data_IF_215194562701
#
_entry.id   IF_215194562701
#
_cell.length_a   1.000
_cell.length_b   1.000
_cell.length_c   1.000
_cell.angle_alpha   90.00
_cell.angle_beta   90.00
_cell.angle_gamma   90.00
#
_symmetry.space_group_name_H-M   'P 1'
#
loop_
_entity.id
_entity.type
_entity.pdbx_description
1 polymer ?
#
# COMPACT_ATOMS: atom_id res chain seq x y z
N UNK A 1 2.36 6.52 -9.46
CA UNK A 1 3.90 6.49 -9.28
C UNK A 1 3.89 4.72 -9.81
N UNK A 2 4.79 4.41 -10.13
CA UNK A 2 4.63 2.75 -10.64
C UNK A 2 5.20 2.08 -9.52
N UNK A 3 4.73 0.84 -8.92
CA UNK A 3 5.20 -0.07 -8.06
C UNK A 3 4.47 -1.34 -8.57
N UNK A 4 5.88 -2.48 -8.37
CA UNK A 4 7.20 -1.87 -8.06
C UNK A 4 7.50 -1.31 -8.91
N UNK A 5 8.87 -0.07 -8.75
CA UNK A 5 9.12 1.04 -10.07
C UNK A 5 10.91 0.92 -9.59
N UNK A 6 11.35 2.10 -10.57
CA UNK A 6 12.84 2.87 -10.61
C UNK A 6 12.26 3.94 -9.27
N UNK A 7 13.30 3.91 -8.37
CA UNK A 7 13.19 4.79 -7.43
C UNK A 7 13.72 6.04 -8.09
N UNK A 8 13.66 6.29 -8.63
CA UNK A 8 14.62 7.89 -9.43
C UNK A 8 13.29 8.71 -9.88
N UNK A 9 11.82 7.58 -10.47
CA UNK A 9 11.00 8.43 -10.62
C UNK A 9 10.54 8.66 -9.05
N UNK A 10 10.74 8.32 -7.87
CA UNK A 10 10.23 8.75 -6.69
C UNK A 10 11.22 9.81 -6.57
N UNK A 11 12.03 9.62 -6.74
CA UNK A 11 13.44 10.66 -6.22
C UNK A 11 13.25 11.94 -6.74
N UNK A 12 12.82 12.17 -8.14
CA UNK A 12 12.48 12.86 -8.95
C UNK A 12 11.10 13.94 -8.51
N UNK A 13 9.95 13.14 -8.25
CA UNK A 13 9.17 13.61 -7.69
C UNK A 13 9.28 14.34 -6.12
N UNK A 14 10.10 13.66 -5.61
CA UNK A 14 10.55 14.27 -4.20
C UNK A 14 11.12 15.77 -4.04
N UNK A 15 12.19 15.74 -5.39
CA UNK A 15 13.09 16.63 -5.54
C UNK A 15 12.04 18.37 -5.83
N UNK A 16 11.21 17.75 -7.03
CA UNK A 16 10.31 18.55 -7.79
C UNK A 16 9.57 19.37 -6.37
N UNK A 17 8.74 17.92 -5.60
CA UNK A 17 7.60 18.96 -4.56
C UNK A 17 8.03 19.53 -3.39
N UNK A 18 8.95 18.91 -2.91
CA UNK A 18 9.51 19.27 -1.59
C UNK A 18 11.30 19.61 -1.48
N UNK A 19 11.60 19.66 -2.48
CA UNK A 19 13.17 20.17 -3.06
C UNK A 19 13.75 19.13 -1.81
N UNK A 20 13.83 17.65 -1.96
CA UNK A 20 14.50 16.35 -1.25
C UNK A 20 15.69 16.19 -2.50
N UNK A 21 16.76 16.42 -2.20
CA UNK A 21 17.82 16.30 -3.37
C UNK A 21 18.52 14.95 -3.28
N UNK A 22 18.01 13.90 -2.34
CA UNK A 22 18.99 12.91 -1.87
C UNK A 22 17.14 12.13 -1.17
N UNK A 23 16.61 11.77 -1.28
CA UNK A 23 15.24 11.29 -1.00
C UNK A 23 15.44 9.92 -1.21
N UNK A 24 15.21 9.18 -0.43
CA UNK A 24 15.50 7.06 -0.30
C UNK A 24 16.91 6.77 -0.43
N UNK A 25 18.07 7.37 -0.16
CA UNK A 25 18.98 7.11 -0.53
C UNK A 25 19.48 5.47 0.03
N UNK A 26 18.91 4.70 0.62
CA UNK A 26 19.34 3.30 0.79
C UNK A 26 18.46 2.46 -0.42
N UNK A 27 17.58 3.03 -1.11
CA UNK A 27 17.02 2.03 -1.77
C UNK A 27 17.33 2.18 -3.05
N UNK A 28 17.36 1.38 -4.22
CA UNK A 28 17.26 1.28 -5.60
C UNK A 28 16.04 1.23 -6.84
N UNK A 29 14.82 0.90 -6.05
CA UNK A 29 13.74 0.50 -6.49
C UNK A 29 12.36 0.62 -5.43
N UNK A 30 11.07 0.97 -5.65
CA UNK A 30 10.18 1.15 -5.25
C UNK A 30 9.35 -0.03 -4.47
N UNK A 31 9.50 -0.95 -4.04
CA UNK A 31 9.18 -2.23 -4.01
C UNK A 31 8.52 -2.99 -2.53
N UNK A 32 9.00 -4.03 -1.96
CA UNK A 32 8.79 -4.90 -0.76
C UNK A 32 9.09 -4.40 -0.42
N UNK A 33 10.37 -3.93 -0.34
CA UNK A 33 11.37 -3.83 0.35
C UNK A 33 11.54 -2.46 1.19
N UNK A 34 11.33 -1.46 0.09
CA UNK A 34 11.09 -0.08 0.81
C UNK A 34 9.32 -0.05 1.82
N UNK A 35 8.75 -1.11 1.53
CA UNK A 35 7.47 -1.24 2.67
C UNK A 35 7.83 -1.89 3.66
N UNK A 36 8.81 -2.57 3.93
CA UNK A 36 9.68 -3.84 4.76
C UNK A 36 10.15 -2.61 5.67
N UNK A 37 11.53 -1.75 5.08
CA UNK A 37 11.58 -0.84 5.45
C UNK A 37 10.74 0.23 6.75
N UNK A 38 9.50 0.83 6.11
CA UNK A 38 8.76 1.87 6.47
C UNK A 38 7.53 1.36 7.08
N UNK A 39 7.44 -0.28 7.19
CA UNK A 39 6.13 -0.79 8.51
C UNK A 39 7.34 -1.48 9.25
N UNK A 40 8.72 -1.24 9.22
CA UNK A 40 9.44 -2.08 10.36
C UNK A 40 9.07 -1.65 11.85
N UNK A 41 8.95 0.27 11.86
CA UNK A 41 8.50 0.50 13.34
C UNK A 41 7.41 -0.26 13.77
N UNK A 42 6.38 -0.88 12.83
CA UNK A 42 5.31 -1.67 13.82
C UNK A 42 5.24 -2.80 14.00
N UNK A 43 6.13 -3.36 13.18
CA UNK A 43 6.56 -5.02 13.06
C UNK A 43 7.26 -5.29 15.06
N UNK A 44 8.41 -4.27 15.06
CA UNK A 44 9.18 -4.18 16.09
C UNK A 44 9.20 -4.16 17.30
N UNK A 45 7.47 -3.22 17.46
CA UNK A 45 6.72 -2.74 18.59
C UNK A 45 6.23 -4.09 18.61
N UNK A 46 5.16 -4.86 17.43
CA UNK A 46 4.42 -5.61 18.11
C UNK A 46 5.47 -7.16 18.43
N UNK A 47 6.60 -7.17 18.03
CA UNK A 47 7.57 -8.04 18.70
C UNK A 47 8.17 -8.19 19.85
N UNK A 48 7.94 -7.06 20.35
CA UNK A 48 8.88 -6.52 21.82
C UNK A 48 7.50 -6.24 22.69
N UNK A 49 5.70 -6.50 22.33
CA UNK A 49 4.82 -5.92 23.05
C UNK A 49 3.95 -7.18 22.92
N UNK A 50 4.34 -8.33 22.82
CA UNK A 50 3.37 -9.48 22.23
C UNK A 50 1.82 -9.66 23.35
N UNK A 51 1.76 -9.06 24.29
CA UNK A 51 0.34 -8.67 25.16
C UNK A 51 -0.22 -7.77 24.49
N UNK A 52 0.45 -6.84 23.48
CA UNK A 52 -0.74 -6.10 22.57
C UNK A 52 -1.08 -6.12 21.52
N UNK A 53 -1.82 -5.71 20.91
CA UNK A 53 -3.12 -6.04 20.01
C UNK A 53 -2.06 -4.77 18.70
N UNK A 54 -1.56 -5.32 18.01
CA UNK A 54 -1.52 -4.07 16.43
C UNK A 54 -2.21 -4.31 15.45
N UNK A 55 -2.35 -3.25 14.87
CA UNK A 55 -3.50 -3.63 14.03
C UNK A 55 -3.02 -2.48 12.71
N UNK A 56 -3.03 -2.96 11.62
CA UNK A 56 -3.05 -1.93 10.44
C UNK A 56 -4.39 -1.38 10.06
N UNK A 57 -4.93 -0.09 10.72
CA UNK A 57 -6.25 0.15 10.65
C UNK A 57 -6.42 0.16 9.25
N UNK A 58 -5.81 1.07 8.28
CA UNK A 58 -5.98 1.51 7.30
C UNK A 58 -4.56 1.71 6.51
N UNK A 59 -5.02 1.57 4.84
CA UNK A 59 -3.83 1.25 4.19
C UNK A 59 -4.94 1.10 2.34
N UNK A 60 -4.12 1.71 1.75
CA UNK A 60 -4.74 1.33 0.08
C UNK A 60 -4.29 2.40 -1.17
N UNK A 61 -4.62 1.68 -2.05
CA UNK A 61 -4.23 2.53 -3.55
C UNK A 61 -5.28 3.83 -3.64
N UNK A 62 -4.82 4.53 -4.25
CA UNK A 62 -5.63 5.56 -5.16
C UNK A 62 -6.47 5.20 -6.61
N UNK A 63 -7.17 5.48 -6.79
CA UNK A 63 -8.62 5.22 -7.74
C UNK A 63 -7.64 4.95 -8.90
N UNK A 64 -7.09 5.94 -9.42
CA UNK A 64 -6.00 6.38 -10.66
C UNK A 64 -4.92 5.37 -10.36
N UNK A 65 -4.67 4.65 -9.94
CA UNK A 65 -3.35 3.62 -9.86
C UNK A 65 -3.58 2.21 -10.74
N UNK A 66 -2.77 2.18 -11.57
CA UNK A 66 -2.87 1.08 -12.51
C UNK A 66 -3.10 0.07 -11.61
N UNK A 67 -4.46 -0.99 -12.19
CA UNK A 67 -4.40 -1.75 -10.94
C UNK A 67 -3.60 -3.20 -10.98
N UNK A 68 -2.77 -3.59 -11.70
CA UNK A 68 -1.28 -4.18 -12.08
C UNK A 68 -0.85 -3.65 -10.34
N UNK A 69 -0.44 -2.21 -10.33
CA UNK A 69 0.15 -1.78 -9.55
C UNK A 69 -0.33 -1.90 -8.02
N UNK A 70 -1.67 -1.74 -8.19
CA UNK A 70 -2.88 -1.83 -6.80
C UNK A 70 -2.70 -3.76 -6.22
N UNK A 71 -2.63 -4.85 -7.08
CA UNK A 71 -2.29 -5.78 -7.16
C UNK A 71 -0.99 -5.78 -5.88
N UNK A 72 0.10 -5.39 -6.49
CA UNK A 72 1.17 -5.30 -6.45
C UNK A 72 1.58 -5.11 -5.13
N UNK A 73 1.15 -3.92 -4.73
CA UNK A 73 1.40 -2.87 -3.26
C UNK A 73 0.30 -3.70 -2.34
N UNK A 74 -0.85 -4.33 -2.50
CA UNK A 74 -1.26 -5.18 -1.61
C UNK A 74 -1.13 -6.53 -0.84
N UNK A 75 -0.15 -7.10 -2.32
CA UNK A 75 -0.21 -8.53 -2.04
C UNK A 75 1.07 -8.46 -1.33
N UNK A 76 2.30 -7.57 -1.24
CA UNK A 76 3.37 -7.61 -0.65
C UNK A 76 3.07 -6.72 0.90
N UNK A 77 2.42 -5.69 1.11
CA UNK A 77 1.47 -5.39 2.09
C UNK A 77 1.32 -6.26 3.02
N UNK A 78 0.10 -7.30 2.58
CA UNK A 78 -0.49 -7.94 3.24
C UNK A 78 0.19 -9.15 3.42
N UNK A 79 0.70 -9.23 2.66
CA UNK A 79 1.81 -10.81 2.87
C UNK A 79 2.62 -10.43 4.20
N UNK A 80 3.40 -9.26 4.59
CA UNK A 80 3.98 -8.51 5.87
C UNK A 80 3.05 -8.62 7.07
N UNK A 81 2.08 -8.19 6.65
CA UNK A 81 1.07 -8.25 7.82
C UNK A 81 0.89 -9.42 8.07
N UNK A 82 0.59 -10.22 7.53
CA UNK A 82 0.18 -11.93 7.63
C UNK A 82 1.35 -12.55 8.66
N UNK A 83 2.38 -12.42 7.37
CA UNK A 83 3.64 -13.02 8.55
C UNK A 83 4.09 -12.12 10.11
N UNK A 84 3.74 -11.35 9.92
CA UNK A 84 3.84 -10.55 11.51
C UNK A 84 2.31 -11.01 12.19
N UNK A 85 1.36 -11.40 11.97
CA UNK A 85 0.06 -12.16 12.60
C UNK A 85 -0.64 -10.77 12.59
N UNK A 86 -0.48 -9.78 12.25
CA UNK A 86 -1.08 -8.35 12.20
C UNK A 86 -2.28 -8.35 11.54
N UNK A 87 -3.72 -8.42 12.23
CA UNK A 87 -4.69 -7.63 11.84
C UNK A 87 -5.12 -6.79 10.87
N UNK A 88 -5.96 -6.47 9.62
CA UNK A 88 -5.34 -5.44 8.68
C UNK A 88 -7.11 -5.16 8.32
N UNK A 89 -6.69 -3.71 7.58
CA UNK A 89 -8.47 -3.06 7.25
C UNK A 89 -8.34 -2.20 5.73
N UNK A 90 -8.34 -2.97 4.57
CA UNK A 90 -8.12 -2.18 3.56
C UNK A 90 -9.04 -1.00 3.45
N UNK A 91 -8.88 0.29 3.42
CA UNK A 91 -9.40 1.13 3.17
C UNK A 91 -10.06 1.62 1.78
N UNK A 92 -11.44 1.19 1.71
CA UNK A 92 -12.56 1.52 0.55
C UNK A 92 -13.48 2.73 0.74
N UNK A 93 -12.94 3.91 0.01
CA UNK A 93 -14.04 4.93 0.39
C UNK A 93 -14.80 5.51 -0.79
N UNK A 94 -15.83 5.33 -0.70
CA UNK A 94 -16.80 5.90 -2.47
C UNK A 94 -16.92 7.31 -1.86
N UNK A 95 -16.60 8.32 -2.45
CA UNK A 95 -16.49 9.58 -2.77
C UNK A 95 -17.31 10.00 -4.29
N UNK A 96 -18.25 11.01 -4.68
CA UNK A 96 -18.79 11.64 -5.22
C UNK A 96 -18.15 12.22 -6.49
N UNK A 97 -18.80 12.04 -8.13
CA UNK A 97 -17.64 12.02 -9.12
C UNK A 97 -16.01 12.91 -9.16
N UNK A 98 -16.58 13.80 -8.47
CA UNK A 98 -15.57 14.97 -8.32
C UNK A 98 -14.56 15.19 -7.23
N UNK A 99 -14.47 13.75 -6.18
CA UNK A 99 -13.46 13.99 -5.01
C UNK A 99 -12.42 12.85 -5.83
N UNK A 100 -10.88 13.50 -5.02
CA UNK A 100 -9.57 12.98 -5.56
C UNK A 100 -9.32 12.49 -4.74
N UNK A 101 -9.30 11.87 -3.60
CA UNK A 101 -9.42 11.14 -2.09
C UNK A 101 -10.09 9.57 -2.73
N UNK A 102 -9.90 9.19 -3.76
CA UNK A 102 -10.95 8.03 -4.15
C UNK A 102 -9.64 6.92 -3.40
N UNK A 103 -10.02 6.26 -2.87
CA UNK A 103 -8.89 4.66 -2.85
C UNK A 103 -10.21 3.64 -2.91
N UNK A 104 -11.06 3.73 -4.04
CA UNK A 104 -12.30 2.64 -4.32
C UNK A 104 -11.56 1.15 -4.32
N UNK A 105 -12.40 0.19 -3.49
CA UNK A 105 -11.82 -1.48 -4.27
C UNK A 105 -12.96 -1.98 -5.38
N UNK A 106 -13.72 -1.12 -5.31
CA UNK A 106 -15.12 -1.64 -6.22
C UNK A 106 -14.83 -0.43 -7.74
N UNK A 107 -15.86 -0.99 -8.58
CA UNK A 107 -15.89 -0.22 -10.05
C UNK A 107 -16.82 0.90 -9.28
N UNK A 108 -17.28 2.10 -10.31
CA UNK A 108 -18.40 2.94 -9.74
C UNK A 108 -19.57 2.87 -10.23
N UNK A 109 -19.98 1.87 -11.56
CA UNK A 109 -21.26 1.71 -11.51
C UNK A 109 -21.82 0.44 -11.52
N UNK A 110 -21.25 -0.74 -10.85
CA UNK A 110 -21.85 -2.07 -10.07
C UNK A 110 -21.14 -2.25 -9.44
N UNK A 111 -19.96 -1.23 -8.37
CA UNK A 111 -19.75 -1.63 -7.08
C UNK A 111 -19.46 -2.94 -7.52
N UNK A 112 -18.73 -3.42 -7.93
CA UNK A 112 -18.29 -5.26 -8.00
C UNK A 112 -16.47 -4.72 -7.74
N UNK A 113 -15.91 -5.33 -6.91
CA UNK A 113 -13.73 -5.69 -6.86
C UNK A 113 -13.61 -5.24 -8.06
N UNK A 114 -12.63 -4.62 -8.65
CA UNK A 114 -12.09 -4.18 -9.40
C UNK A 114 -12.06 -5.87 -10.47
N UNK A 115 -11.16 -6.54 -9.49
CA UNK A 115 -10.85 -7.53 -10.55
C UNK A 115 -10.86 -9.53 -9.23
N UNK A 116 -10.71 -10.35 -9.91
CA UNK A 116 -11.10 -11.26 -9.10
C UNK A 116 -9.68 -11.86 -8.40
N UNK A 117 -8.37 -11.46 -8.61
CA UNK A 117 -7.34 -11.30 -8.05
C UNK A 117 -7.36 -10.58 -6.58
N UNK A 118 -7.56 -9.04 -6.70
CA UNK A 118 -7.57 -8.28 -6.03
C UNK A 118 -8.42 -8.78 -4.64
N UNK A 119 -9.43 -9.18 -5.44
CA UNK A 119 -10.25 -9.77 -4.25
C UNK A 119 -9.82 -10.92 -3.42
N UNK A 120 -8.93 -11.83 -4.07
CA UNK A 120 -8.60 -12.87 -3.28
C UNK A 120 -7.19 -12.78 -2.67
N UNK A 121 -6.52 -11.04 -2.85
CA UNK A 121 -5.08 -10.37 -2.46
C UNK A 121 -5.77 -9.78 -0.78
N UNK A 122 -6.99 -9.35 -1.19
CA UNK A 122 -7.35 -8.14 0.30
C UNK A 122 -8.16 -9.30 1.07
N UNK A 123 -8.72 -10.24 0.70
CA UNK A 123 -9.29 -11.12 1.76
C UNK A 123 -7.55 -12.47 2.11
N UNK A 124 -6.67 -11.97 2.06
CA UNK A 124 -5.60 -12.74 2.69
C UNK A 124 -5.28 -14.15 2.04
N UNK A 125 -5.74 -14.32 0.68
CA UNK A 125 -6.17 -15.89 0.12
C UNK A 125 -4.69 -16.03 -0.81
N UNK A 126 -3.91 -14.77 -1.19
CA UNK A 126 -2.94 -14.59 -1.81
C UNK A 126 -1.56 -14.33 -1.61
#
# INVERSE_FOLDING_TARGET
MPYPGDIDIYRDCRRYIWGEENAYPEFTRMDKEFLRHETAPAFEFAGKHPDKIVWCGEFGTIRHCPLEYRENYMRDLISMLKEHRMAYCVWNYLSTPNDGNRFSLVDDDRRRILSPELAAIIAGKR
#
